data_IF_251982715776
#
_entry.id   IF_251982715776
#
_cell.length_a   1.000
_cell.length_b   1.000
_cell.length_c   1.000
_cell.angle_alpha   90.00
_cell.angle_beta   90.00
_cell.angle_gamma   90.00
#
_symmetry.space_group_name_H-M   'P 1'
#
loop_
_entity.id
_entity.type
_entity.pdbx_description
1 polymer ?
#
# COMPACT_ATOMS: atom_id res chain seq x y z
N UNK A 1 13.44 6.03 -4.66
CA UNK A 1 12.61 5.31 -6.27
C UNK A 1 12.54 6.54 -7.68
N UNK A 2 11.30 7.51 -7.00
CA UNK A 2 11.03 8.52 -8.03
C UNK A 2 12.05 9.57 -8.36
N UNK A 3 13.51 9.81 -7.25
CA UNK A 3 14.22 10.97 -7.61
C UNK A 3 15.56 9.86 -8.38
N UNK A 4 15.35 8.46 -7.78
CA UNK A 4 16.53 7.95 -9.09
C UNK A 4 16.19 7.91 -10.22
N UNK A 5 14.88 7.71 -10.80
CA UNK A 5 14.44 7.43 -12.33
C UNK A 5 14.78 8.57 -13.27
N UNK A 6 14.85 9.95 -12.45
CA UNK A 6 14.98 10.98 -12.89
C UNK A 6 17.02 11.38 -13.11
N UNK A 7 17.23 11.18 -12.26
CA UNK A 7 19.02 10.98 -11.86
C UNK A 7 19.85 9.94 -12.77
N UNK A 8 19.70 8.72 -12.61
CA UNK A 8 20.66 7.18 -12.97
C UNK A 8 19.55 7.17 -14.38
N UNK A 9 20.90 7.12 -15.22
CA UNK A 9 20.43 7.33 -16.68
C UNK A 9 21.05 6.11 -16.96
N UNK A 10 20.47 4.72 -18.09
CA UNK A 10 21.14 3.56 -18.26
C UNK A 10 20.88 2.58 -17.47
N UNK A 11 19.33 2.50 -16.71
CA UNK A 11 19.34 1.65 -15.75
C UNK A 11 17.57 1.66 -15.31
N UNK A 12 16.53 0.89 -16.04
CA UNK A 12 15.68 0.89 -15.98
C UNK A 12 14.95 0.17 -13.97
N UNK A 13 14.26 1.27 -13.62
CA UNK A 13 13.78 0.61 -12.24
C UNK A 13 12.64 1.03 -12.01
N UNK A 14 11.86 0.14 -11.58
CA UNK A 14 10.89 -0.12 -11.25
C UNK A 14 10.55 -0.12 -9.67
N UNK A 15 9.29 0.29 -9.59
CA UNK A 15 8.80 -0.50 -8.20
C UNK A 15 7.89 -1.59 -8.09
N UNK A 16 7.75 -2.06 -6.55
CA UNK A 16 7.89 -3.35 -6.02
C UNK A 16 6.24 -4.19 -7.43
N UNK A 17 5.22 -3.08 -6.95
CA UNK A 17 3.90 -3.29 -7.52
C UNK A 17 3.94 -2.95 -9.17
N UNK A 18 4.82 -1.89 -9.51
CA UNK A 18 4.59 -1.92 -11.10
C UNK A 18 5.16 -3.04 -11.41
N UNK A 19 6.53 -3.86 -10.95
CA UNK A 19 7.80 -4.39 -11.40
C UNK A 19 6.20 -6.16 -11.83
N UNK A 20 5.53 -6.36 -10.26
CA UNK A 20 4.98 -7.32 -11.21
C UNK A 20 3.79 -7.78 -11.80
N UNK A 21 3.02 -6.36 -11.79
CA UNK A 21 1.83 -6.12 -12.50
C UNK A 21 2.70 -6.74 -14.26
N UNK A 22 3.78 -5.74 -14.53
CA UNK A 22 4.78 -5.64 -15.75
C UNK A 22 5.14 -7.28 -16.28
N UNK A 23 5.48 -7.78 -15.56
CA UNK A 23 7.14 -9.01 -15.54
C UNK A 23 6.40 -10.13 -14.99
N UNK A 24 5.75 -10.05 -13.57
CA UNK A 24 5.75 -11.35 -12.92
C UNK A 24 4.03 -11.96 -12.88
N UNK A 25 2.73 -10.87 -13.22
CA UNK A 25 1.43 -11.42 -12.44
C UNK A 25 1.24 -12.22 -14.10
N UNK A 26 1.04 -11.92 -15.19
CA UNK A 26 1.36 -13.45 -16.10
C UNK A 26 1.77 -14.77 -15.96
N UNK A 27 2.38 -14.92 -14.80
CA UNK A 27 3.15 -16.20 -14.93
C UNK A 27 2.84 -16.29 -13.27
N UNK A 28 1.88 -15.69 -12.50
CA UNK A 28 1.37 -16.35 -11.28
C UNK A 28 -0.41 -16.59 -11.24
N UNK A 29 -0.86 -17.64 -10.86
CA UNK A 29 -2.07 -17.92 -10.69
C UNK A 29 -2.42 -17.29 -9.13
N UNK A 30 -4.05 -16.39 -9.53
CA UNK A 30 -3.94 -15.98 -8.33
C UNK A 30 -5.29 -16.48 -8.07
N UNK A 31 -5.52 -16.51 -6.14
CA UNK A 31 -6.78 -17.25 -5.73
C UNK A 31 -6.82 -16.06 -4.89
N UNK A 32 -8.15 -15.02 -4.98
CA UNK A 32 -7.95 -13.72 -4.29
C UNK A 32 -8.79 -14.66 -3.09
N UNK A 33 -8.57 -13.78 -1.58
CA UNK A 33 -9.14 -13.84 -0.50
C UNK A 33 -10.26 -13.28 -0.40
N UNK A 34 -11.56 -14.05 0.03
CA UNK A 34 -13.07 -13.25 0.57
C UNK A 34 -12.94 -12.19 1.75
N UNK A 35 -12.15 -11.75 1.79
CA UNK A 35 -12.20 -10.83 3.03
C UNK A 35 -12.24 -9.45 2.20
N UNK A 36 -12.69 -8.14 3.16
CA UNK A 36 -12.77 -7.08 2.65
C UNK A 36 -11.33 -6.52 3.40
N UNK A 37 -10.37 -5.99 2.51
CA UNK A 37 -8.94 -5.26 2.80
C UNK A 37 -9.23 -3.75 2.34
N UNK A 38 -8.48 -2.82 3.40
CA UNK A 38 -7.80 -1.66 2.96
C UNK A 38 -6.64 -1.19 2.08
N UNK A 39 -6.20 -0.50 1.42
CA UNK A 39 -4.78 -0.37 0.48
C UNK A 39 -5.17 1.51 0.55
N UNK A 40 -3.39 1.41 1.57
CA UNK A 40 -3.30 3.33 1.08
C UNK A 40 -1.86 3.09 -0.02
N UNK A 41 -2.07 4.45 -0.56
CA UNK A 41 -1.65 4.57 -1.14
C UNK A 41 -0.77 5.94 -1.00
N UNK A 42 0.37 5.55 -0.88
CA UNK A 42 1.75 6.44 -0.55
C UNK A 42 1.64 7.53 -1.29
N UNK A 43 2.42 8.79 -1.03
CA UNK A 43 3.10 10.03 -1.52
C UNK A 43 4.16 9.96 -2.54
N UNK A 44 4.68 8.74 -2.27
CA UNK A 44 5.59 8.24 -3.84
C UNK A 44 5.16 7.52 -5.10
N UNK A 45 4.04 6.61 -4.44
CA UNK A 45 3.13 6.25 -5.55
C UNK A 45 2.37 6.97 -6.19
N UNK A 46 2.08 7.80 -5.79
CA UNK A 46 1.06 9.15 -6.04
C UNK A 46 1.84 9.82 -6.81
N UNK A 47 3.08 10.52 -6.81
CA UNK A 47 3.99 10.95 -7.93
C UNK A 47 4.24 10.24 -8.43
N UNK A 48 4.86 9.06 -8.83
CA UNK A 48 4.99 8.08 -9.70
C UNK A 48 3.88 7.57 -10.77
N UNK A 49 2.51 7.99 -10.80
CA UNK A 49 1.73 7.75 -11.08
C UNK A 49 0.63 6.41 -11.13
N UNK A 50 1.46 5.87 -10.17
CA UNK A 50 1.10 4.42 -10.01
C UNK A 50 0.18 3.75 -8.89
N UNK A 51 -1.00 5.05 -8.55
CA UNK A 51 -2.36 4.58 -7.67
C UNK A 51 -3.04 3.57 -8.33
N UNK A 52 -3.20 3.88 -9.79
CA UNK A 52 -4.30 2.86 -10.35
C UNK A 52 -3.59 0.91 -10.24
N UNK A 53 -2.19 1.07 -10.26
CA UNK A 53 -1.56 -0.03 -10.19
C UNK A 53 -1.76 -0.41 -8.63
N UNK A 54 -1.48 -0.32 -7.88
CA UNK A 54 -1.77 -0.80 -6.34
C UNK A 54 -3.18 -0.95 -6.42
N UNK A 55 -3.88 -0.20 -6.33
CA UNK A 55 -5.67 -1.25 -6.48
C UNK A 55 -5.64 -2.02 -7.09
N UNK A 56 -5.20 -1.93 -8.50
CA UNK A 56 -5.75 -3.35 -9.54
C UNK A 56 -4.37 -4.58 -9.16
N UNK A 57 -3.47 -4.34 -8.10
CA UNK A 57 -2.70 -5.46 -7.80
C UNK A 57 -3.74 -6.25 -6.34
N UNK A 58 -4.14 -4.99 -5.96
CA UNK A 58 -5.02 -5.50 -4.61
C UNK A 58 -6.20 -6.31 -4.71
N UNK A 59 -6.72 -5.53 -5.99
CA UNK A 59 -8.50 -5.80 -6.67
C UNK A 59 -7.60 -7.46 -6.88
N UNK A 60 -6.83 -7.85 -7.70
CA UNK A 60 -6.40 -9.04 -7.92
C UNK A 60 -6.43 -10.02 -6.81
N UNK A 61 -6.09 -9.73 -5.83
CA UNK A 61 -5.82 -10.65 -4.27
C UNK A 61 -6.54 -10.30 -3.60
N UNK A 62 -7.88 -9.68 -3.69
CA UNK A 62 -8.78 -9.68 -2.53
C UNK A 62 -10.23 -9.33 -3.66
N UNK A 63 -11.44 -10.26 -2.68
CA UNK A 63 -12.84 -9.79 -3.31
C UNK A 63 -13.45 -8.76 -3.11
N UNK A 64 -12.78 -7.47 -2.43
CA UNK A 64 -13.27 -6.77 -1.52
C UNK A 64 -12.30 -5.58 -0.98
N UNK A 65 -12.11 -4.44 -1.90
CA UNK A 65 -11.14 -3.31 -1.51
C UNK A 65 -11.66 -2.17 -1.22
N UNK A 66 -11.09 -1.68 -0.29
CA UNK A 66 -11.77 -0.07 -0.01
C UNK A 66 -10.05 0.67 -0.08
N UNK A 67 -10.16 1.41 -0.58
CA UNK A 67 -9.80 3.22 -0.40
C UNK A 67 -9.93 4.17 0.18
N UNK A 68 -8.95 4.09 1.32
CA UNK A 68 -9.89 5.50 2.65
C UNK A 68 -10.18 6.81 1.75
N UNK A 69 -11.26 7.38 1.80
CA UNK A 69 -10.81 8.33 1.54
C UNK A 69 -10.42 10.03 2.43
N UNK A 70 -10.10 10.86 1.85
CA UNK A 70 -9.92 11.77 2.26
C UNK A 70 -7.99 11.23 3.18
N UNK A 71 -7.85 10.31 3.05
CA UNK A 71 -6.52 9.96 4.00
C UNK A 71 -5.18 10.04 2.43
N UNK A 72 -4.68 11.14 2.80
CA UNK A 72 -3.66 11.15 1.50
C UNK A 72 -2.58 10.64 2.34
N UNK A 73 -1.51 11.40 2.45
CA UNK A 73 -0.21 11.48 3.42
C UNK A 73 -0.06 10.61 5.00
N UNK A 74 1.02 9.34 4.98
CA UNK A 74 0.52 9.45 6.18
C UNK A 74 0.77 9.91 7.50
N UNK A 75 1.62 10.75 7.09
CA UNK A 75 2.16 11.76 7.81
C UNK A 75 3.19 11.44 8.86
N UNK A 76 4.51 9.91 8.38
CA UNK A 76 5.46 9.59 8.87
C UNK A 76 6.73 10.51 8.46
N UNK A 77 6.61 10.65 7.38
CA UNK A 77 7.76 11.64 7.11
C UNK A 77 9.28 11.03 7.74
N UNK A 78 9.42 9.88 6.81
CA UNK A 78 10.65 9.21 7.06
C UNK A 78 11.00 8.34 8.36
N UNK A 79 11.50 9.52 9.06
CA UNK A 79 12.12 9.00 10.52
C UNK A 79 10.74 10.14 11.61
N UNK A 80 10.63 10.51 10.64
CA UNK A 80 9.82 12.04 11.49
C UNK A 80 8.58 11.24 12.57
N UNK A 81 7.92 9.89 12.22
CA UNK A 81 6.89 9.22 13.02
C UNK A 81 7.40 9.09 14.14
N UNK A 82 8.60 8.53 14.07
CA UNK A 82 9.41 7.89 15.58
C UNK A 82 9.34 9.20 16.61
N UNK A 83 9.86 10.41 16.14
CA UNK A 83 10.22 11.54 17.11
C UNK A 83 8.45 13.07 16.87
N UNK A 84 7.95 12.67 16.43
CA UNK A 84 6.56 13.55 15.72
C UNK A 84 5.65 12.55 16.17
N UNK A 85 4.86 12.10 16.79
CA UNK A 85 3.98 10.90 16.14
C UNK A 85 2.95 11.18 16.11
N UNK A 86 2.55 13.09 16.81
CA UNK A 86 1.17 13.26 16.93
C UNK A 86 0.96 14.08 15.20
N UNK A 87 1.96 14.15 14.29
CA UNK A 87 1.85 14.27 12.79
C UNK A 87 1.52 13.19 12.47
N UNK A 88 1.72 12.47 12.39
CA UNK A 88 1.03 11.18 11.89
C UNK A 88 -0.35 11.02 12.54
N UNK A 89 -0.26 10.76 13.62
CA UNK A 89 -1.89 10.69 14.62
C UNK A 89 -2.83 11.19 13.96
N UNK A 90 -2.33 12.91 13.38
CA UNK A 90 -3.46 13.76 12.25
C UNK A 90 -3.87 13.53 11.16
N UNK A 91 -2.70 13.06 10.49
CA UNK A 91 -3.18 12.89 9.26
C UNK A 91 -3.63 11.72 9.12
N UNK A 92 -3.54 10.74 9.50
CA UNK A 92 -4.49 9.18 9.75
C UNK A 92 -5.80 9.71 10.53
N UNK A 93 -6.08 10.71 11.33
CA UNK A 93 -7.47 10.45 11.92
C UNK A 93 -8.62 10.32 11.45
N UNK A 94 -8.87 10.09 9.87
CA UNK A 94 -9.97 9.83 9.30
C UNK A 94 -10.12 8.06 8.98
N UNK A 95 -8.86 7.89 9.31
CA UNK A 95 -8.60 6.45 8.74
C UNK A 95 -9.53 5.52 9.74
N UNK A 96 -9.20 5.36 10.78
CA UNK A 96 -9.71 4.35 11.83
C UNK A 96 -11.19 4.20 11.73
N UNK A 97 -11.90 5.45 11.54
CA UNK A 97 -13.34 5.25 11.19
C UNK A 97 -14.20 4.86 10.19
N UNK A 98 -12.95 4.69 9.08
CA UNK A 98 -13.41 4.00 7.68
C UNK A 98 -13.20 2.19 7.95
N UNK A 99 -11.93 2.02 8.51
CA UNK A 99 -11.89 1.01 9.05
C UNK A 99 -12.70 0.12 9.38
N UNK A 100 -13.67 0.87 10.72
CA UNK A 100 -14.70 -0.37 11.20
C UNK A 100 -15.70 0.28 10.23
N UNK A 101 -16.09 1.20 9.99
CA UNK A 101 -17.54 1.42 8.95
C UNK A 101 -17.72 0.16 8.04
N UNK A 102 -16.37 -0.40 7.77
CA UNK A 102 -16.55 -1.11 6.56
C UNK A 102 -15.87 -2.90 6.91
N UNK A 103 -15.67 -2.81 8.41
CA UNK A 103 -15.00 -4.25 8.78
C UNK A 103 -14.34 -4.65 8.47
N UNK A 104 -13.09 -3.85 8.29
CA UNK A 104 -12.05 -4.29 7.93
C UNK A 104 -10.85 -4.82 8.69
N UNK A 105 -10.30 -5.94 8.73
CA UNK A 105 -9.04 -6.54 9.31
C UNK A 105 -7.66 -6.46 9.22
N UNK A 106 -7.78 -6.02 7.40
CA UNK A 106 -6.35 -5.89 7.42
C UNK A 106 -6.05 -4.51 6.65
N UNK A 107 -4.98 -3.86 6.68
CA UNK A 107 -4.38 -3.47 5.22
C UNK A 107 -3.00 -3.19 4.53
N UNK A 108 -3.18 -3.04 3.03
CA UNK A 108 -2.08 -2.80 2.40
C UNK A 108 -1.33 -1.26 2.26
N UNK A 109 0.03 -1.42 2.03
CA UNK A 109 0.45 -0.43 1.82
C UNK A 109 1.72 -1.00 1.01
N UNK A 110 2.80 -0.14 0.14
CA UNK A 110 3.80 -0.99 -0.19
C UNK A 110 5.32 0.35 0.35
N UNK A 111 4.97 0.93 1.29
CA UNK A 111 6.09 1.75 2.03
C UNK A 111 6.21 1.73 3.84
N UNK A 112 7.65 1.09 4.23
CA UNK A 112 7.40 0.16 5.32
C UNK A 112 7.08 1.29 6.53
N UNK A 113 8.09 2.47 6.40
CA UNK A 113 7.52 3.34 6.83
C UNK A 113 5.76 3.83 7.54
N UNK A 114 5.17 4.47 6.47
CA UNK A 114 3.86 4.19 6.29
C UNK A 114 3.34 3.50 6.92
N UNK A 115 3.36 1.67 6.58
CA UNK A 115 2.82 0.69 7.14
C UNK A 115 2.86 0.39 8.59
N UNK A 116 4.18 1.03 9.26
CA UNK A 116 3.91 1.10 10.98
C UNK A 116 3.10 2.61 11.22
N UNK A 117 3.20 3.36 10.76
CA UNK A 117 1.95 4.60 10.87
C UNK A 117 0.86 4.40 10.66
N UNK A 118 0.47 3.70 9.66
CA UNK A 118 -0.58 3.12 9.35
C UNK A 118 -1.49 2.16 10.72
N UNK A 119 -0.44 1.41 10.82
CA UNK A 119 -0.90 -0.05 12.12
C UNK A 119 -1.00 1.03 13.07
N UNK A 120 -0.24 2.04 13.66
CA UNK A 120 -0.04 2.60 15.21
C UNK A 120 -1.72 2.98 15.20
N UNK A 121 -2.36 3.94 13.67
CA UNK A 121 -3.62 4.61 14.17
C UNK A 121 -4.88 4.26 13.98
N UNK A 122 -4.39 3.05 12.74
CA UNK A 122 -5.97 2.52 11.95
C UNK A 122 -6.79 1.56 13.05
N UNK A 123 -5.81 0.66 14.14
CA UNK A 123 -6.50 -0.31 14.71
C UNK A 123 -6.54 -1.96 14.05
N UNK A 124 -5.65 -1.62 12.93
CA UNK A 124 -5.90 -2.97 12.43
C UNK A 124 -4.00 -3.22 11.79
N UNK A 125 -3.64 -4.65 11.21
CA UNK A 125 -2.57 -4.38 11.15
C UNK A 125 -2.43 -4.15 9.13
N UNK A 126 -0.81 -2.94 9.51
CA UNK A 126 -1.04 -3.28 7.98
C UNK A 126 0.64 -3.75 7.51
N UNK A 127 0.75 -4.02 6.38
CA UNK A 127 1.57 -4.42 5.67
C UNK A 127 2.01 -4.56 4.29
N UNK A 128 3.36 -5.08 3.81
CA UNK A 128 3.45 -4.35 2.47
C UNK A 128 2.54 -5.09 1.60
N UNK A 129 2.34 -4.69 0.48
CA UNK A 129 1.35 -5.14 -0.46
C UNK A 129 1.71 -6.93 -0.87
N UNK A 130 2.98 -6.51 -1.30
CA UNK A 130 3.89 -8.08 -1.41
C UNK A 130 3.89 -9.39 -1.00
N UNK A 131 3.49 -9.21 0.69
CA UNK A 131 2.76 -10.26 1.43
C UNK A 131 1.47 -10.83 0.98
N UNK A 132 0.67 -10.04 0.53
CA UNK A 132 -0.05 -10.28 0.43
C UNK A 132 -0.53 -11.21 -1.32
N UNK A 133 0.40 -10.93 -2.04
CA UNK A 133 0.00 -11.24 -3.70
C UNK A 133 1.12 -12.65 -3.25
N UNK A 134 2.07 -13.01 -2.13
CA UNK A 134 2.81 -14.25 -2.10
C UNK A 134 1.68 -15.01 -1.40
N UNK A 135 1.13 -14.98 -0.45
CA UNK A 135 0.02 -15.21 0.16
C UNK A 135 -1.15 -15.64 -0.66
N UNK A 136 -1.63 -15.07 -1.61
CA UNK A 136 -2.48 -15.72 -2.65
C UNK A 136 -2.17 -16.14 -3.66
N UNK A 137 -0.94 -16.14 -4.68
CA UNK A 137 -0.42 -16.73 -5.77
C UNK A 137 0.24 -17.83 -5.45
N UNK A 138 0.13 -18.75 -6.64
CA UNK A 138 1.38 -19.73 -6.90
C UNK A 138 1.38 -19.88 -8.53
N UNK A 139 2.73 -20.29 -8.47
CA UNK A 139 3.23 -20.20 -9.76
C UNK A 139 2.58 -20.90 -11.22
N UNK A 140 2.08 -20.64 -12.34
CA UNK A 140 1.63 -21.07 -13.43
C UNK A 140 2.37 -22.25 -13.34
#
# INVERSE_FOLDING_TARGET
LYRMRHTIKGVDMYEPVEFILKFVADRLHFTPINNTITVHTTCSTTKMGLKSDLIRLAEMCSTSVVVPQEVGCCGFAGDKGFTHPEVNAWALRKLRPQIEKHGITAGYSNSRTCEIGLTTNSGVPFQNIIYLVDKVTTKK
#
